data_IF_851761621382
#
_entry.id   IF_851761621382
#
_cell.length_a   1.000
_cell.length_b   1.000
_cell.length_c   1.000
_cell.angle_alpha   90.00
_cell.angle_beta   90.00
_cell.angle_gamma   90.00
#
_symmetry.space_group_name_H-M   'P 1'
#
loop_
_entity.id
_entity.type
_entity.pdbx_description
1 polymer ?
#
# COMPACT_ATOMS: atom_id res chain seq x y z
N UNK A 1 14.69 -5.73 -11.42
CA UNK A 1 14.53 -5.33 -9.98
C UNK A 1 15.55 -4.32 -9.57
N UNK A 2 14.81 -3.54 -9.03
CA UNK A 2 15.52 -2.04 -8.45
C UNK A 2 16.82 -2.83 -7.49
N UNK A 3 17.64 -1.93 -7.23
CA UNK A 3 18.55 -2.00 -5.40
C UNK A 3 18.00 -2.06 -4.38
N UNK A 4 16.86 -1.39 -4.18
CA UNK A 4 16.37 -1.46 -2.86
C UNK A 4 15.35 -2.64 -3.01
N UNK A 5 15.05 -3.50 -4.04
CA UNK A 5 13.96 -4.71 -4.18
C UNK A 5 15.05 -5.26 -3.68
N UNK A 6 16.50 -5.54 -4.65
CA UNK A 6 17.43 -6.93 -3.99
C UNK A 6 17.78 -6.91 -2.84
N UNK A 7 17.80 -5.80 -2.11
CA UNK A 7 18.83 -5.36 -0.85
C UNK A 7 17.44 -5.97 0.32
N UNK A 8 16.43 -5.87 0.03
CA UNK A 8 15.46 -5.80 0.78
C UNK A 8 15.36 -7.64 0.69
N UNK A 9 15.24 -7.92 -0.64
CA UNK A 9 14.65 -9.68 -0.94
C UNK A 9 15.36 -10.35 -0.09
N UNK A 10 17.22 -10.50 0.00
CA UNK A 10 18.03 -10.93 0.30
C UNK A 10 18.71 -11.03 1.86
N UNK A 11 17.95 -9.56 2.61
CA UNK A 11 18.02 -9.33 4.06
C UNK A 11 16.79 -10.19 4.53
N UNK A 12 15.75 -10.12 3.99
CA UNK A 12 14.11 -11.36 4.31
C UNK A 12 14.56 -12.88 4.45
N UNK A 13 15.39 -13.02 3.19
CA UNK A 13 15.87 -14.62 2.92
C UNK A 13 16.95 -15.15 4.19
N UNK A 14 17.58 -14.00 4.44
CA UNK A 14 18.84 -13.69 5.87
C UNK A 14 17.90 -14.21 7.46
N UNK A 15 16.54 -13.92 7.16
CA UNK A 15 15.46 -14.12 8.28
C UNK A 15 14.58 -14.87 8.26
N UNK A 16 14.40 -15.88 7.49
CA UNK A 16 12.85 -16.62 6.76
C UNK A 16 11.90 -15.94 6.49
N UNK A 17 11.59 -14.91 6.24
CA UNK A 17 10.81 -14.28 5.51
C UNK A 17 10.52 -14.03 4.38
N UNK A 18 9.43 -13.34 3.96
CA UNK A 18 9.14 -13.92 2.33
C UNK A 18 9.00 -12.85 1.78
N UNK A 19 9.54 -11.84 0.73
CA UNK A 19 9.05 -10.88 0.19
C UNK A 19 7.61 -11.14 -0.77
N UNK A 20 6.80 -10.42 -0.66
CA UNK A 20 5.82 -10.50 -1.49
C UNK A 20 5.40 -8.71 -2.16
N UNK A 21 5.69 -9.58 -4.09
CA UNK A 21 5.18 -7.91 -4.58
C UNK A 21 3.91 -7.87 -4.86
N UNK A 22 3.26 -6.58 -4.99
CA UNK A 22 2.02 -6.43 -5.37
C UNK A 22 1.84 -5.67 -6.46
N UNK A 23 0.89 -5.37 -7.53
CA UNK A 23 0.98 -5.13 -8.81
C UNK A 23 1.24 -3.25 -8.25
N UNK A 24 2.16 -2.93 -9.59
CA UNK A 24 2.38 -1.47 -9.57
C UNK A 24 1.24 -0.37 -9.51
N UNK A 25 0.35 -0.58 -10.27
CA UNK A 25 -0.47 0.06 -10.42
C UNK A 25 -2.03 0.01 -9.72
N UNK A 26 -1.48 -0.75 -8.36
CA UNK A 26 -2.50 -1.24 -7.35
C UNK A 26 -3.03 0.43 -6.47
N UNK A 27 -3.64 0.43 -6.60
CA UNK A 27 -4.02 2.00 -6.56
C UNK A 27 -4.60 2.16 -4.70
N UNK A 28 -3.52 1.97 -4.07
CA UNK A 28 -3.26 1.77 -3.21
C UNK A 28 -3.53 3.15 -2.25
N UNK A 29 -2.86 4.73 -2.43
CA UNK A 29 -3.57 5.72 -2.04
C UNK A 29 -4.40 6.24 -2.53
N UNK A 30 -5.22 5.97 -3.26
CA UNK A 30 -6.48 6.13 -3.74
C UNK A 30 -7.48 5.13 -3.09
N UNK A 31 -7.44 4.13 -2.63
CA UNK A 31 -8.42 3.60 -2.29
C UNK A 31 -8.77 3.56 -0.55
N UNK A 32 -9.73 3.89 0.24
CA UNK A 32 -10.10 4.19 1.60
C UNK A 32 -9.59 3.06 2.10
N UNK A 33 -8.68 2.72 2.90
CA UNK A 33 -8.32 1.66 3.82
C UNK A 33 -9.61 0.77 4.73
N UNK A 34 -10.51 2.04 5.04
CA UNK A 34 -12.03 1.50 5.90
C UNK A 34 -12.62 1.16 5.27
N UNK A 35 -13.38 1.85 4.02
CA UNK A 35 -14.37 1.00 3.03
C UNK A 35 -14.08 0.35 2.06
N UNK A 36 -12.86 0.48 1.60
CA UNK A 36 -12.77 0.53 -0.24
C UNK A 36 -12.96 1.17 -1.07
N UNK A 37 -13.62 2.67 -0.96
CA UNK A 37 -13.82 3.00 -2.26
C UNK A 37 -12.51 3.96 -2.30
N UNK A 38 -12.57 3.80 -4.03
CA UNK A 38 -11.92 4.84 -4.52
C UNK A 38 -11.93 5.81 -4.93
N UNK A 39 -10.85 7.02 -5.01
CA UNK A 39 -10.82 8.07 -5.41
C UNK A 39 -10.21 8.37 -6.93
N UNK A 40 -11.45 9.41 -7.52
CA UNK A 40 -11.02 9.46 -8.80
C UNK A 40 -9.67 10.39 -8.88
N UNK A 41 -9.77 11.04 -7.88
CA UNK A 41 -8.85 12.44 -8.12
C UNK A 41 -7.97 12.40 -6.37
N UNK A 42 -6.65 12.15 -6.68
CA UNK A 42 -5.39 12.69 -5.81
C UNK A 42 -4.96 13.42 -6.05
N UNK A 43 -4.40 14.55 -5.48
CA UNK A 43 -3.08 15.19 -5.65
C UNK A 43 -1.86 14.76 -5.02
N UNK A 44 -0.71 15.28 -5.56
CA UNK A 44 0.39 15.07 -4.77
C UNK A 44 0.77 15.49 -3.56
N UNK A 45 0.31 16.32 -3.47
CA UNK A 45 0.10 17.41 -2.62
C UNK A 45 -0.06 17.29 -1.27
N UNK A 46 -1.73 16.51 -1.82
CA UNK A 46 -3.22 16.00 -0.85
C UNK A 46 -1.96 15.01 -0.21
N UNK A 47 -1.55 15.33 1.34
CA UNK A 47 -0.85 14.87 2.27
C UNK A 47 -2.06 14.14 3.62
N UNK A 48 -3.00 14.30 3.58
CA UNK A 48 -4.55 13.67 3.99
C UNK A 48 -5.40 13.26 2.80
N UNK A 49 -5.83 11.91 3.56
CA UNK A 49 -6.74 11.20 2.89
C UNK A 49 -7.92 11.21 3.58
N UNK A 50 -8.87 11.90 2.81
CA UNK A 50 -10.29 12.49 3.38
C UNK A 50 -11.43 11.25 2.72
N UNK A 51 -12.07 10.16 3.02
CA UNK A 51 -13.14 9.76 2.29
C UNK A 51 -14.61 10.31 3.08
N UNK A 52 -15.47 10.09 1.93
CA UNK A 52 -16.88 9.99 2.19
C UNK A 52 -17.42 9.42 3.10
N UNK A 53 -17.16 8.15 3.59
CA UNK A 53 -17.25 7.24 4.64
C UNK A 53 -16.62 8.03 6.07
N UNK A 54 -15.92 9.29 5.88
CA UNK A 54 -15.76 9.82 7.40
C UNK A 54 -14.50 9.54 7.78
N UNK A 55 -14.03 8.39 6.93
CA UNK A 55 -12.57 8.18 7.29
C UNK A 55 -11.12 9.38 7.10
N UNK A 56 -10.66 9.99 7.90
CA UNK A 56 -9.53 10.65 7.70
C UNK A 56 -7.92 10.46 8.23
N UNK A 57 -7.25 10.28 7.17
CA UNK A 57 -5.78 9.59 7.78
C UNK A 57 -4.76 10.31 6.96
N UNK A 58 -3.49 10.10 7.54
CA UNK A 58 -2.37 10.81 6.70
C UNK A 58 -2.39 9.81 5.12
N UNK A 59 -2.07 10.04 4.02
CA UNK A 59 -2.16 9.75 2.84
C UNK A 59 -1.32 8.31 2.66
N UNK A 60 -0.03 8.22 3.25
CA UNK A 60 0.83 7.10 3.51
C UNK A 60 0.39 6.06 4.42
N UNK A 61 -0.13 6.22 5.62
CA UNK A 61 -0.58 5.62 6.22
C UNK A 61 -2.14 4.87 5.45
N UNK A 62 -2.77 5.45 5.09
CA UNK A 62 -3.63 4.86 4.02
C UNK A 62 -3.40 4.12 3.04
N UNK A 63 -2.38 4.24 2.59
CA UNK A 63 -1.77 3.42 1.10
C UNK A 63 -1.23 2.50 2.09
N UNK A 64 -0.37 2.59 2.63
CA UNK A 64 0.21 1.08 3.92
C UNK A 64 -0.22 -0.03 4.31
N UNK A 65 -1.93 0.81 4.72
CA UNK A 65 -3.00 -0.40 5.21
C UNK A 65 -3.18 -0.89 3.91
N UNK A 66 -3.37 -0.49 2.71
CA UNK A 66 -4.15 -1.49 1.73
C UNK A 66 -3.16 -2.01 0.77
N UNK A 67 -1.40 -1.53 1.02
CA UNK A 67 -0.18 -2.48 0.50
C UNK A 67 -0.24 -3.98 1.18
N UNK A 68 -0.54 -3.53 2.78
CA UNK A 68 -0.71 -4.77 3.76
C UNK A 68 -1.47 -5.54 3.08
N UNK A 69 -3.16 -5.12 2.94
CA UNK A 69 -3.95 -6.25 2.74
C UNK A 69 -4.01 -6.81 1.38
N UNK A 70 -3.32 -6.10 0.34
CA UNK A 70 -3.11 -6.66 -1.20
C UNK A 70 -2.22 -7.70 -1.20
N UNK A 71 -1.17 -6.98 -0.20
CA UNK A 71 -0.23 -8.78 -0.19
C UNK A 71 -0.25 -9.96 1.21
N UNK A 72 -1.38 -9.62 1.75
CA UNK A 72 -2.10 -10.33 2.20
C UNK A 72 -3.03 -11.30 1.51
N UNK A 73 -3.94 -11.00 0.60
CA UNK A 73 -4.74 -11.00 -0.51
C UNK A 73 -3.72 -12.44 -1.56
N UNK A 74 -2.31 -12.07 -1.72
CA UNK A 74 -1.59 -12.55 -3.01
C UNK A 74 -1.16 -14.07 -1.95
N UNK A 75 -0.77 -13.94 -0.56
CA UNK A 75 -0.72 -15.04 -0.02
C UNK A 75 -1.40 -16.21 0.53
N UNK A 76 -2.71 -15.74 0.53
CA UNK A 76 -4.18 -16.89 0.58
C UNK A 76 -4.07 -17.20 -0.42
#
# INVERSE_FOLDING_TARGET
MGMFTTFLQYKLEEQGKKLIKIDKWFPSSKTCSCCGRKKESLSLSDRTFRCECGFIVNRDWNAAFNIKREGLRLLA
#
